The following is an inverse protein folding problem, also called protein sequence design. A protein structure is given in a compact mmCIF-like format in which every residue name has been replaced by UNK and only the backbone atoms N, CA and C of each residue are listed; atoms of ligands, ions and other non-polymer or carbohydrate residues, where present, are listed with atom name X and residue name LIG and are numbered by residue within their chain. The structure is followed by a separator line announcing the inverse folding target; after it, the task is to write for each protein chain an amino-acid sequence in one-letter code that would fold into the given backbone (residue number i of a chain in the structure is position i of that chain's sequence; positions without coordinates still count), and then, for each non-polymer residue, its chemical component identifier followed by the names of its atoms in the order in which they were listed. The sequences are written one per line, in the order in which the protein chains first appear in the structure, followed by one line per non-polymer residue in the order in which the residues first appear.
data_IF_649038653186
#
_entry.id   IF_649038653186
#
_cell.length_a   1.000
_cell.length_b   1.000
_cell.length_c   1.000
_cell.angle_alpha   90.00
_cell.angle_beta   90.00
_cell.angle_gamma   90.00
#
_symmetry.space_group_name_H-M   'P 1'
#
loop_
_entity.id
_entity.type
_entity.pdbx_description
1 polymer ?
#
# COMPACT_ATOMS: atom_id res chain seq x y z
N UNK A 1 -4.86 -23.18 -17.74
CA UNK A 1 -5.16 -21.69 -17.12
C UNK A 1 -5.18 -21.36 -16.01
N UNK A 2 -3.99 -20.24 -15.56
CA UNK A 2 -4.45 -19.64 -14.34
C UNK A 2 -5.91 -18.97 -14.47
N UNK A 3 -6.59 -19.12 -13.37
CA UNK A 3 -7.20 -18.21 -13.16
C UNK A 3 -7.07 -16.79 -13.13
N UNK A 4 -7.92 -16.18 -13.98
CA UNK A 4 -7.76 -14.25 -14.00
C UNK A 4 -7.54 -13.73 -12.89
N UNK A 5 -7.08 -13.21 -12.46
CA UNK A 5 -6.99 -12.41 -11.55
C UNK A 5 -7.76 -11.14 -11.17
N UNK A 6 -8.83 -11.18 -10.39
CA UNK A 6 -9.93 -10.70 -10.39
C UNK A 6 -9.15 -9.16 -9.64
N UNK A 7 -8.97 -8.12 -9.76
CA UNK A 7 -8.59 -6.88 -8.79
C UNK A 7 -9.83 -6.25 -8.29
N UNK A 8 -11.56 -6.62 -8.41
CA UNK A 8 -11.80 -6.66 -7.94
C UNK A 8 -12.91 -7.26 -6.30
N UNK A 9 -12.50 -8.79 -6.65
CA UNK A 9 -13.00 -10.08 -5.22
C UNK A 9 -11.21 -9.60 -4.39
N UNK A 10 -9.91 -9.33 -4.87
CA UNK A 10 -8.76 -9.34 -3.99
C UNK A 10 -8.24 -8.18 -4.49
N UNK A 11 -8.74 -7.01 -4.08
CA UNK A 11 -8.14 -5.53 -4.02
C UNK A 11 -7.23 -5.38 -3.39
N UNK A 12 -5.96 -4.52 -3.86
CA UNK A 12 -4.56 -4.66 -3.51
C UNK A 12 -3.92 -6.16 -3.67
N UNK A 13 -4.40 -7.04 -3.34
CA UNK A 13 -3.29 -8.19 -4.67
C UNK A 13 -3.13 -9.56 -2.70
N UNK A 14 -3.96 -9.24 -1.97
CA UNK A 14 -4.16 -10.68 -1.02
C UNK A 14 -4.73 -9.92 0.26
N UNK A 15 -5.80 -10.83 -0.27
CA UNK A 15 -7.22 -10.35 0.77
C UNK A 15 -6.73 -11.20 2.33
N UNK A 16 -5.80 -12.02 3.30
CA UNK A 16 -5.20 -12.66 4.43
C UNK A 16 -4.20 -11.98 4.87
N UNK A 17 -3.18 -11.35 3.99
CA UNK A 17 -1.99 -10.74 4.65
C UNK A 17 -2.08 -9.25 5.11
N UNK A 18 -2.33 -8.67 6.10
CA UNK A 18 -1.72 -7.07 6.52
C UNK A 18 -0.29 -6.45 5.92
N UNK A 19 -0.22 -6.95 4.95
CA UNK A 19 1.57 -6.76 4.37
C UNK A 19 1.64 -5.23 4.23
N UNK A 20 0.24 -4.00 3.84
CA UNK A 20 0.75 -3.25 3.84
C UNK A 20 1.14 -2.64 4.95
N UNK A 21 0.17 -2.81 6.21
CA UNK A 21 0.33 -2.33 7.68
C UNK A 21 1.36 -2.68 8.26
N UNK A 22 2.68 -3.26 7.43
CA UNK A 22 4.20 -4.19 8.11
C UNK A 22 4.89 -2.65 7.16
N UNK A 23 4.80 -2.97 5.86
CA UNK A 23 5.15 -1.70 5.12
C UNK A 23 5.08 -0.46 5.59
N UNK A 24 4.07 0.00 5.94
CA UNK A 24 4.09 1.13 6.22
C UNK A 24 4.86 1.58 7.79
N UNK A 25 4.13 0.58 8.54
CA UNK A 25 4.42 0.49 9.68
C UNK A 25 6.77 0.77 9.52
N UNK A 26 6.89 -0.11 8.86
CA UNK A 26 8.61 -0.36 8.68
C UNK A 26 8.92 1.19 8.31
N UNK A 27 8.71 1.50 7.56
CA UNK A 27 8.66 2.98 6.80
C UNK A 27 8.44 3.99 7.69
N UNK A 28 7.21 3.97 8.29
CA UNK A 28 7.36 5.03 9.25
C UNK A 28 8.47 5.01 10.46
N UNK A 29 9.14 3.79 10.75
CA UNK A 29 9.94 3.62 12.02
C UNK A 29 11.40 3.97 11.60
N UNK A 30 11.79 3.61 10.38
CA UNK A 30 12.81 4.01 9.44
C UNK A 30 12.99 5.17 9.26
N UNK A 31 12.02 6.14 8.51
CA UNK A 31 12.11 7.41 8.37
C UNK A 31 11.85 8.27 9.81
N UNK A 32 11.10 7.94 10.65
CA UNK A 32 11.51 8.89 11.82
C UNK A 32 12.65 8.28 12.63
N UNK A 33 13.38 7.12 12.65
CA UNK A 33 14.59 6.76 13.68
C UNK A 33 16.15 6.93 12.79
N UNK A 34 15.55 6.38 11.64
CA UNK A 34 17.09 6.15 10.46
C UNK A 34 17.46 7.43 9.61
N UNK A 35 16.23 7.97 8.99
CA UNK A 35 16.45 9.39 7.79
C UNK A 35 16.46 10.83 9.17
N UNK A 36 15.57 10.73 9.64
CA UNK A 36 15.05 11.98 9.78
C UNK A 36 16.36 12.65 10.80
N UNK A 37 17.19 12.16 11.87
CA UNK A 37 18.31 12.32 12.71
C UNK A 37 19.55 13.25 11.32
N UNK A 38 19.45 12.85 10.57
CA UNK A 38 20.25 13.64 9.27
C UNK A 38 19.66 14.09 8.20
N UNK A 39 18.12 13.62 7.74
CA UNK A 39 17.93 14.89 6.94
C UNK A 39 16.22 14.57 7.05
N UNK A 40 15.74 15.93 8.51
CA UNK A 40 14.68 16.01 8.95
C UNK A 40 13.32 15.92 8.23
N UNK A 41 13.23 16.82 7.32
CA UNK A 41 12.31 16.93 6.28
C UNK A 41 11.93 15.78 5.50
N UNK A 42 13.21 15.12 4.84
CA UNK A 42 12.25 13.63 4.60
C UNK A 42 12.07 12.55 5.67
N UNK A 43 12.97 12.83 6.39
CA UNK A 43 12.14 11.60 7.51
C UNK A 43 10.79 11.75 8.21
N UNK A 44 10.61 13.41 7.93
CA UNK A 44 9.28 13.27 8.60
C UNK A 44 8.38 12.92 7.45
N UNK A 45 8.74 13.38 6.61
CA UNK A 45 7.69 12.64 4.58
C UNK A 45 8.09 11.07 5.09
N UNK A 46 8.99 10.50 5.17
CA UNK A 46 9.03 8.87 5.18
C UNK A 46 7.96 8.28 6.27
N UNK A 47 8.13 9.19 7.95
CA UNK A 47 7.31 8.90 9.06
C UNK A 47 5.93 9.10 8.19
N UNK A 48 5.47 10.22 7.97
CA UNK A 48 4.16 10.54 7.76
C UNK A 48 3.58 9.56 6.68
N UNK A 49 4.03 9.47 5.38
CA UNK A 49 3.42 8.84 4.30
C UNK A 49 3.41 7.11 4.66
N UNK A 50 4.49 6.23 5.60
CA UNK A 50 4.15 5.19 6.03
C UNK A 50 3.27 5.03 7.31
N UNK A 51 3.05 6.43 8.12
CA UNK A 51 1.72 5.82 8.99
C UNK A 51 0.36 6.20 8.12
N UNK A 52 0.33 6.80 6.99
CA UNK A 52 -1.13 6.99 6.28
C UNK A 52 -1.00 5.57 5.53
N UNK A 53 -0.28 4.99 4.94
CA UNK A 53 -0.16 4.14 4.21
C UNK A 53 -0.72 2.48 5.19
N UNK A 54 0.05 2.69 6.66
CA UNK A 54 -0.25 1.68 7.85
C UNK A 54 -1.74 2.32 8.12
N UNK A 55 -2.01 3.07 8.32
CA UNK A 55 -3.87 3.52 8.48
C UNK A 55 -4.49 2.90 7.48
N UNK A 56 -4.16 3.41 6.24
CA UNK A 56 -5.02 2.88 5.48
C UNK A 56 -5.81 1.45 5.09
N UNK A 57 -4.56 0.53 5.63
CA UNK A 57 -4.65 -0.79 5.34
C UNK A 57 -5.60 -1.57 6.48
N UNK A 58 -5.61 -0.50 7.97
CA UNK A 58 -6.28 -0.95 8.98
C UNK A 58 -7.54 -0.60 8.83
N UNK A 59 -7.80 0.63 8.22
CA UNK A 59 -9.26 1.04 7.76
C UNK A 59 -9.80 0.00 6.59
N UNK A 60 -9.40 -0.60 5.94
CA UNK A 60 -9.65 -1.30 4.96
C UNK A 60 -10.19 -2.57 6.08
N UNK A 61 -9.54 -3.50 6.43
CA UNK A 61 -9.20 -4.90 6.81
C UNK A 61 -10.32 -4.66 7.84
N UNK A 62 -10.17 -3.24 8.76
CA UNK A 62 -11.52 -3.44 9.96
C UNK A 62 -12.81 -2.83 9.59
N UNK A 63 -12.89 -2.16 8.30
CA UNK A 63 -14.56 -1.73 7.50
C UNK A 63 -14.59 -2.30 6.16
N UNK A 64 -14.07 -2.99 5.88
CA UNK A 64 -14.42 -3.68 4.33
C UNK A 64 -14.67 -2.61 3.47
N UNK A 65 -14.22 -0.87 3.77
CA UNK A 65 -14.77 -0.16 2.60
C UNK A 65 -13.20 0.23 1.84
N UNK A 66 -13.35 0.16 0.40
CA UNK A 66 -12.42 0.30 -0.59
C UNK A 66 -11.40 1.89 0.07
N UNK A 67 -10.40 1.42 0.35
CA UNK A 67 -9.74 2.24 0.69
C UNK A 67 -8.85 3.34 -0.51
N UNK A 68 -8.42 4.69 0.04
CA UNK A 68 -6.98 5.55 -1.36
C UNK A 68 -6.33 4.68 -1.53
N UNK A 69 -5.84 3.76 -1.03
CA UNK A 69 -4.56 2.79 -1.72
C UNK A 69 -4.93 1.65 -2.75
N UNK A 70 -6.42 0.84 -2.55
CA UNK A 70 -7.11 0.49 -3.16
C UNK A 70 -7.78 0.83 -4.25
N UNK A 71 -8.22 2.41 -4.53
CA UNK A 71 -8.74 3.40 -5.91
C UNK A 71 -7.14 3.49 -6.65
N UNK A 72 -6.06 3.35 -6.13
CA UNK A 72 -4.83 3.60 -6.73
C UNK A 72 -4.65 2.64 -7.19
N UNK A 73 -4.33 1.04 -7.01
CA UNK A 73 -4.12 -0.09 -7.15
C UNK A 73 -5.08 -0.48 -8.51
N UNK A 74 -6.74 -0.24 -8.08
CA UNK A 74 -7.86 -0.14 -9.52
C UNK A 74 -7.08 0.61 -10.57
N UNK A 75 -7.02 1.87 -10.31
CA UNK A 75 -6.86 2.65 -11.61
C UNK A 75 -6.16 2.75 -12.22
N UNK A 76 -4.87 2.39 -11.23
CA UNK A 76 -3.47 3.15 -12.04
C UNK A 76 -2.54 1.63 -12.09
N UNK A 77 -2.29 1.16 -11.08
CA UNK A 77 -1.41 0.02 -10.75
C UNK A 77 -2.00 -0.97 -12.09
N UNK A 78 -2.73 -1.61 -11.69
CA UNK A 78 -3.55 -2.73 -12.31
C UNK A 78 -3.87 -2.44 -13.76
N UNK A 79 -3.90 -1.37 -14.24
CA UNK A 79 -4.22 -1.14 -15.78
C UNK A 79 -2.59 -1.16 -16.35
N UNK A 80 -1.68 -0.73 -15.94
CA UNK A 80 -0.89 -1.19 -16.33
C UNK A 80 0.12 -2.47 -16.25
N UNK A 81 -0.26 -3.51 -15.13
CA UNK A 81 -0.07 -4.49 -15.05
C UNK A 81 -0.16 -5.34 -16.21
N UNK A 82 -1.93 -5.32 -16.24
CA UNK A 82 -2.26 -6.07 -17.26
C UNK A 82 -1.65 -5.50 -18.59
N UNK A 83 -1.23 -4.24 -18.91
CA UNK A 83 -1.25 -4.21 -20.16
C UNK A 83 0.46 -4.58 -20.67
N UNK A 84 1.23 -4.93 -19.32
CA UNK A 84 2.60 -5.32 -19.88
C UNK A 84 2.19 -7.12 -20.08
N UNK A 85 1.57 -7.66 -19.03
CA UNK A 85 0.67 -9.34 -18.84
C UNK A 85 0.36 -9.32 -20.27
N UNK A 86 -0.20 -8.65 -21.19
CA UNK A 86 -0.81 -8.81 -22.44
C UNK A 86 0.09 -8.80 -23.54
N UNK A 87 1.10 -8.48 -23.34
CA UNK A 87 1.93 -8.42 -24.20
C UNK A 87 3.05 -9.63 -24.50
#
# INVERSE_FOLDING_TARGET
MGEIFDPDEEPDGDALAPHDFYVGVAMALFGSAQVWPYYPATGAGFAFIGLLVALDDVIEHMTTYATPLDQVWKRVIYSIVSRIEAT
#
